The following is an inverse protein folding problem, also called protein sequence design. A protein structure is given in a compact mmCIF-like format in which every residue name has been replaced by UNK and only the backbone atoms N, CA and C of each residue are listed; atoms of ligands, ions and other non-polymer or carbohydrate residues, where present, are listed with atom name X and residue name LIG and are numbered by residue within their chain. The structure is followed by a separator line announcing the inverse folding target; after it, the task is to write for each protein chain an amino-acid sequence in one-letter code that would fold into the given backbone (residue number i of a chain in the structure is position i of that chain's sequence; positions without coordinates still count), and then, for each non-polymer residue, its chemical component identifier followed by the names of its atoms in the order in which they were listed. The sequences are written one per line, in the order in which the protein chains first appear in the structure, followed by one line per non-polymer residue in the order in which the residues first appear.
data_IF_916930399392
#
_entry.id   IF_916930399392
#
_cell.length_a   1.000
_cell.length_b   1.000
_cell.length_c   1.000
_cell.angle_alpha   90.00
_cell.angle_beta   90.00
_cell.angle_gamma   90.00
#
_symmetry.space_group_name_H-M   'P 1'
#
loop_
_entity.id
_entity.type
_entity.pdbx_description
1 polymer ?
#
# COMPACT_ATOMS: atom_id res chain seq x y z
N UNK A 1 20.11 10.05 -11.61
CA UNK A 1 19.08 10.00 -10.60
C UNK A 1 18.19 8.85 -10.17
N UNK A 2 19.27 8.07 -9.45
CA UNK A 2 18.24 6.74 -9.26
C UNK A 2 16.98 7.11 -7.90
N UNK A 3 15.77 6.66 -8.16
CA UNK A 3 14.72 7.00 -7.53
C UNK A 3 14.74 5.48 -6.66
N UNK A 4 15.45 5.50 -5.86
CA UNK A 4 14.91 4.25 -4.59
C UNK A 4 13.76 3.52 -4.81
N UNK A 5 14.20 2.09 -5.16
CA UNK A 5 12.77 1.02 -5.32
C UNK A 5 12.85 1.04 -3.83
N UNK A 6 11.49 1.17 -3.73
CA UNK A 6 10.65 1.27 -2.46
C UNK A 6 10.77 0.01 -1.51
N UNK A 7 11.18 -0.66 -0.41
CA UNK A 7 10.69 -1.80 -0.05
C UNK A 7 9.81 -2.01 0.53
N UNK A 8 9.29 -3.13 0.86
CA UNK A 8 8.21 -3.89 1.23
C UNK A 8 8.19 -3.37 2.78
N UNK A 9 9.06 -3.86 3.48
CA UNK A 9 9.35 -3.98 4.99
C UNK A 9 9.24 -2.71 5.49
N UNK A 10 9.24 -1.49 4.90
CA UNK A 10 9.54 -0.28 4.87
C UNK A 10 7.98 0.47 5.16
N UNK A 11 7.21 0.11 4.12
CA UNK A 11 6.24 0.20 4.05
C UNK A 11 5.11 -0.39 5.37
N UNK A 12 5.69 -1.59 5.62
CA UNK A 12 4.45 -2.10 7.09
C UNK A 12 4.74 -1.51 8.04
N UNK A 13 5.97 -1.02 8.51
CA UNK A 13 6.48 -0.22 9.89
C UNK A 13 5.52 1.15 10.06
N UNK A 14 4.69 1.65 9.36
CA UNK A 14 4.08 2.92 8.48
C UNK A 14 2.47 2.35 9.24
N UNK A 15 2.26 3.90 9.58
CA UNK A 15 0.78 3.88 10.08
C UNK A 15 -0.27 3.94 8.47
N UNK A 16 -1.33 3.29 9.05
CA UNK A 16 -2.55 3.27 8.06
C UNK A 16 -2.41 4.88 7.22
N UNK A 17 -2.58 5.65 7.59
CA UNK A 17 -2.66 6.76 7.84
C UNK A 17 -1.97 7.65 6.62
N UNK A 18 -0.41 7.42 7.25
CA UNK A 18 0.51 7.37 6.30
C UNK A 18 0.70 6.53 4.97
N UNK A 19 0.22 5.58 4.97
CA UNK A 19 -0.12 4.60 3.56
C UNK A 19 -0.93 5.46 2.50
N UNK A 20 -2.26 5.65 3.00
CA UNK A 20 -2.73 6.25 2.59
C UNK A 20 -2.85 7.73 2.04
N UNK A 21 -1.90 8.42 2.61
CA UNK A 21 -1.35 9.85 1.85
C UNK A 21 -0.38 9.53 1.24
N UNK A 22 0.66 8.61 1.21
CA UNK A 22 1.48 8.32 0.22
C UNK A 22 0.82 7.37 -1.07
N UNK A 23 -0.35 6.92 -0.92
CA UNK A 23 -1.21 6.32 -2.08
C UNK A 23 -1.53 7.57 -2.99
N UNK A 24 -2.58 8.81 -2.65
CA UNK A 24 -3.13 9.28 -3.04
C UNK A 24 -2.22 10.25 -3.51
N UNK A 25 -1.18 10.63 -3.33
CA UNK A 25 0.47 11.19 -4.02
C UNK A 25 1.02 10.66 -4.92
N UNK A 26 1.12 9.17 -4.97
CA UNK A 26 1.90 8.44 -5.82
C UNK A 26 0.92 8.35 -7.32
N UNK A 27 -0.47 7.97 -6.89
CA UNK A 27 -1.53 8.43 -8.02
C UNK A 27 -1.63 9.88 -8.66
N UNK A 28 -1.21 10.98 -8.39
CA UNK A 28 -1.48 12.57 -8.44
C UNK A 28 -0.33 12.49 -9.28
N UNK A 29 1.35 11.77 -8.43
CA UNK A 29 2.34 11.81 -9.45
C UNK A 29 2.08 10.66 -10.87
N UNK A 30 1.82 9.91 -10.70
CA UNK A 30 1.61 8.99 -12.04
C UNK A 30 0.59 9.83 -12.78
N UNK A 31 -0.30 10.12 -12.65
CA UNK A 31 -0.87 11.00 -14.01
C UNK A 31 -0.10 12.10 -14.44
N UNK A 32 0.30 13.25 -13.40
CA UNK A 32 1.24 13.87 -14.41
C UNK A 32 2.32 13.63 -15.27
N UNK A 33 2.80 12.26 -15.19
CA UNK A 33 3.93 11.50 -15.61
C UNK A 33 3.64 10.70 -17.12
N UNK A 34 1.81 10.57 -16.84
CA UNK A 34 1.76 10.18 -18.13
C UNK A 34 1.44 11.01 -19.16
N UNK A 35 1.00 12.43 -19.07
CA UNK A 35 0.96 13.62 -20.12
C UNK A 35 2.15 13.88 -20.36
N UNK A 36 3.45 14.00 -19.03
CA UNK A 36 4.68 14.40 -19.71
C UNK A 36 5.45 13.87 -20.65
N UNK A 37 4.57 12.82 -21.54
CA UNK A 37 5.60 12.08 -22.60
C UNK A 37 6.99 11.60 -22.10
N UNK A 38 7.61 10.98 -20.53
CA UNK A 38 8.34 10.51 -19.54
C UNK A 38 8.62 9.55 -20.26
N UNK A 39 10.20 9.13 -20.50
CA UNK A 39 10.71 7.87 -20.67
C UNK A 39 9.92 6.47 -19.53
N UNK A 40 9.46 5.55 -20.52
CA UNK A 40 8.58 4.36 -19.99
C UNK A 40 9.22 3.94 -18.17
N UNK A 41 10.33 3.71 -18.04
CA UNK A 41 11.40 3.26 -17.08
C UNK A 41 10.19 3.93 -16.12
N UNK A 42 10.18 5.26 -15.72
CA UNK A 42 9.99 6.36 -15.02
C UNK A 42 8.60 5.42 -14.53
N UNK A 43 7.81 5.51 -15.62
CA UNK A 43 6.35 4.91 -15.46
C UNK A 43 6.19 3.87 -14.75
N UNK A 44 6.85 2.73 -15.05
CA UNK A 44 7.33 1.39 -14.85
C UNK A 44 7.72 1.62 -13.07
N UNK A 45 8.09 2.42 -12.89
CA UNK A 45 9.04 2.43 -11.51
C UNK A 45 7.60 2.84 -10.74
N UNK A 46 7.35 3.82 -10.86
CA UNK A 46 5.86 4.93 -10.48
C UNK A 46 4.32 3.17 -10.22
N UNK A 47 3.98 3.02 -11.19
CA UNK A 47 3.22 1.57 -11.37
C UNK A 47 3.63 1.09 -10.23
N UNK A 48 5.10 0.14 -10.17
CA UNK A 48 4.99 -0.83 -9.18
C UNK A 48 4.58 -0.53 -7.54
N UNK A 49 5.24 1.08 -7.84
CA UNK A 49 5.22 1.88 -6.12
C UNK A 49 3.52 1.78 -5.61
N UNK A 50 2.80 2.44 -6.79
CA UNK A 50 1.41 1.94 -5.93
C UNK A 50 0.77 0.74 -6.12
N UNK A 51 1.27 -0.19 -6.53
CA UNK A 51 0.72 -1.80 -5.98
C UNK A 51 1.44 -2.28 -4.94
N UNK A 52 2.69 -1.80 -4.58
CA UNK A 52 2.84 -2.25 -3.41
C UNK A 52 2.47 -1.78 -2.41
N UNK A 53 2.37 -0.27 -1.63
CA UNK A 53 1.39 0.45 -1.15
C UNK A 53 -0.20 -0.01 -0.85
N UNK A 54 -0.68 -0.31 -1.97
CA UNK A 54 -2.13 -1.07 -1.68
C UNK A 54 -2.23 -2.51 -1.89
N UNK A 55 -1.09 -3.25 -1.53
CA UNK A 55 -1.14 -4.40 -1.82
C UNK A 55 -1.06 -4.03 0.14
N UNK A 56 0.00 -4.26 0.57
CA UNK A 56 0.21 -3.38 1.88
C UNK A 56 -0.75 -3.13 3.07
N UNK A 57 -1.66 -2.31 2.43
CA UNK A 57 -2.71 -1.56 3.12
C UNK A 57 -4.15 -2.53 2.96
N UNK A 58 -3.87 -3.37 1.89
CA UNK A 58 -4.82 -4.62 1.92
C UNK A 58 -4.56 -5.97 2.99
N UNK A 59 -3.28 -5.47 3.05
CA UNK A 59 -2.99 -7.01 3.59
C UNK A 59 -3.15 -6.30 5.50
N UNK A 60 -3.10 -5.04 5.91
CA UNK A 60 -3.15 -4.76 7.49
C UNK A 60 -4.82 -4.96 7.22
N UNK A 61 -5.80 -4.99 6.72
CA UNK A 61 -7.07 -4.28 6.45
C UNK A 61 -7.66 -6.36 6.87
N UNK A 62 -6.87 -6.96 5.96
CA UNK A 62 -7.28 -8.86 6.19
C UNK A 62 -6.91 -8.96 7.46
N UNK A 63 -5.54 -8.77 8.22
CA UNK A 63 -5.00 -9.23 9.44
C UNK A 63 -6.02 -8.40 10.36
N UNK A 64 -6.84 -7.53 10.46
CA UNK A 64 -7.22 -6.92 11.27
C UNK A 64 -8.72 -7.49 11.30
N UNK A 65 -9.42 -8.10 10.02
CA UNK A 65 -10.24 -8.73 10.03
C UNK A 65 -10.31 -10.24 10.79
N UNK A 66 -9.40 -10.81 10.50
CA UNK A 66 -9.00 -12.23 10.65
C UNK A 66 -8.89 -12.31 12.06
N UNK A 67 -8.10 -11.20 12.74
CA UNK A 67 -8.35 -10.93 14.20
C UNK A 67 -9.63 -10.90 15.14
N UNK A 68 -10.46 -10.06 14.63
CA UNK A 68 -11.24 -9.36 14.99
C UNK A 68 -12.59 -11.16 15.15
N UNK A 69 -12.19 -12.17 13.73
CA UNK A 69 -13.37 -13.07 13.79
C UNK A 69 -12.87 -13.97 15.17
N UNK A 70 -11.09 -14.17 15.37
CA UNK A 70 -10.74 -15.12 16.37
C UNK A 70 -11.49 -14.85 17.30
N UNK A 71 -11.39 -13.66 18.03
CA UNK A 71 -12.23 -13.11 19.17
C UNK A 71 -13.76 -13.15 19.29
N UNK A 72 -14.48 -12.95 18.49
CA UNK A 72 -16.02 -13.50 18.51
C UNK A 72 -15.87 -15.28 18.52
N UNK A 73 -14.89 -16.06 17.56
CA UNK A 73 -15.32 -17.53 18.26
C UNK A 73 -14.90 -17.52 19.33
N UNK A 74 -13.64 -16.98 20.18
CA UNK A 74 -13.83 -16.86 21.11
C UNK A 74 -14.98 -17.00 22.11
N UNK A 75 -15.34 -16.00 21.86
CA UNK A 75 -17.15 -15.86 23.13
C UNK A 75 -17.97 -16.49 22.63
N UNK A 76 -17.99 -16.82 21.52
CA UNK A 76 -18.98 -17.75 20.77
C UNK A 76 -18.58 -19.59 21.12
N UNK A 77 -17.59 -19.94 21.99
CA UNK A 77 -17.23 -21.14 22.02
C UNK A 77 -17.14 -21.51 23.30
N UNK A 78 -17.80 -20.75 24.84
CA UNK A 78 -17.67 -20.61 26.11
C UNK A 78 -19.42 -21.02 26.52
N UNK A 79 -20.37 -21.23 25.65
CA UNK A 79 -21.47 -21.15 25.93
C UNK A 79 -21.58 -22.67 25.83
#
# INVERSE_FOLDING_TARGET
MVKARIKIQELRKKSETVLLSQLKELKAKLALLRVAKVTGSKIKVARLSVAKVSRVISQKQKVMADNLSDNVQKYNTVF
#
